data_IF_482740738865
#
_entry.id   IF_482740738865
#
_cell.length_a   1.000
_cell.length_b   1.000
_cell.length_c   1.000
_cell.angle_alpha   90.00
_cell.angle_beta   90.00
_cell.angle_gamma   90.00
#
_symmetry.space_group_name_H-M   'P 1'
#
loop_
_entity.id
_entity.type
_entity.pdbx_description
1 polymer ?
#
# COMPACT_ATOMS: atom_id res chain seq x y z
N UNK A 1 14.13 9.14 -12.21
CA UNK A 1 13.98 8.68 -10.71
C UNK A 1 13.01 9.96 -10.12
N UNK A 2 13.62 11.32 -10.62
CA UNK A 2 12.77 12.44 -10.25
C UNK A 2 11.50 12.74 -11.29
N UNK A 3 11.60 12.18 -12.25
CA UNK A 3 10.30 12.27 -12.96
C UNK A 3 9.18 11.50 -12.57
N UNK A 4 9.64 10.28 -12.24
CA UNK A 4 8.42 9.32 -11.40
C UNK A 4 7.92 9.51 -10.47
N UNK A 5 8.72 10.54 -9.49
CA UNK A 5 8.54 10.86 -8.11
C UNK A 5 7.20 12.21 -8.52
N UNK A 6 7.76 12.48 -9.67
CA UNK A 6 7.03 13.76 -9.75
C UNK A 6 5.83 13.46 -10.43
N UNK A 7 5.63 12.21 -11.25
CA UNK A 7 4.41 12.12 -11.47
C UNK A 7 3.34 11.04 -10.78
N UNK A 8 4.39 10.52 -9.92
CA UNK A 8 3.59 10.03 -8.25
C UNK A 8 3.18 10.70 -7.62
N UNK A 9 3.56 12.02 -7.29
CA UNK A 9 3.28 13.22 -6.41
C UNK A 9 1.90 13.99 -7.49
N UNK A 10 1.85 13.75 -8.35
CA UNK A 10 0.55 14.69 -9.66
C UNK A 10 -0.38 13.66 -9.37
N UNK A 11 -0.20 12.50 -9.45
CA UNK A 11 -1.38 11.52 -9.62
C UNK A 11 -1.97 11.24 -8.19
N UNK A 12 -0.92 11.35 -7.03
CA UNK A 12 -1.10 11.32 -5.78
C UNK A 12 -2.49 12.73 -5.29
N UNK A 13 -1.56 13.50 -5.95
CA UNK A 13 -2.13 14.72 -5.82
C UNK A 13 -4.09 14.63 -6.41
N UNK A 14 -3.59 14.49 -7.77
CA UNK A 14 -5.42 13.99 -8.23
C UNK A 14 -5.97 13.23 -7.76
N UNK A 15 -5.82 11.94 -7.37
CA UNK A 15 -6.95 11.01 -7.09
C UNK A 15 -6.95 10.68 -5.66
N UNK A 16 -5.67 11.20 -4.77
CA UNK A 16 -5.59 10.71 -3.29
C UNK A 16 -6.30 12.16 -2.70
N UNK A 17 -5.42 13.45 -2.54
CA UNK A 17 -5.68 14.47 -2.14
C UNK A 17 -7.01 14.99 -2.53
N UNK A 18 -7.22 15.46 -3.61
CA UNK A 18 -8.10 15.99 -4.72
C UNK A 18 -8.07 17.63 -4.34
N UNK A 19 -6.55 17.58 -4.38
CA UNK A 19 -6.09 19.66 -3.76
C UNK A 19 -5.21 20.23 -5.10
N UNK A 20 -5.18 21.27 -5.65
CA UNK A 20 -4.11 21.92 -5.78
C UNK A 20 -3.33 22.52 -5.17
N UNK A 21 -1.89 22.13 -5.47
CA UNK A 21 -0.77 22.95 -4.84
C UNK A 21 0.26 21.86 -5.32
N UNK A 22 1.18 22.77 -5.32
CA UNK A 22 2.57 22.51 -5.55
C UNK A 22 4.00 21.94 -3.90
N UNK A 23 4.74 21.15 -4.65
CA UNK A 23 5.45 20.50 -3.22
C UNK A 23 6.23 21.82 -2.24
N UNK A 24 6.56 22.87 -3.43
CA UNK A 24 7.45 23.89 -2.54
C UNK A 24 5.67 24.74 -1.78
N UNK A 25 4.48 24.81 -2.63
CA UNK A 25 3.60 25.41 -1.21
C UNK A 25 3.37 24.55 0.11
N UNK A 26 3.58 23.88 -0.07
CA UNK A 26 3.67 22.48 0.73
C UNK A 26 4.55 22.79 2.06
N UNK A 27 5.90 22.74 0.97
CA UNK A 27 7.61 23.51 1.78
C UNK A 27 7.32 24.59 2.75
N UNK A 28 6.58 25.76 2.07
CA UNK A 28 6.68 26.43 2.35
C UNK A 28 5.50 27.29 3.50
N UNK A 29 4.47 26.80 3.35
CA UNK A 29 3.32 26.35 4.21
C UNK A 29 2.31 27.68 3.93
N UNK A 30 2.47 27.11 2.69
CA UNK A 30 2.04 28.28 1.41
C UNK A 30 0.46 27.86 1.13
N UNK A 31 0.04 26.80 1.06
CA UNK A 31 -1.06 26.00 0.84
C UNK A 31 -2.09 26.89 1.84
N UNK A 32 -2.72 28.31 0.90
CA UNK A 32 -4.11 29.23 1.68
C UNK A 32 -5.35 28.22 1.71
N UNK A 33 -5.51 28.06 3.18
CA UNK A 33 -6.78 26.64 3.71
C UNK A 33 -7.60 26.93 2.96
N UNK A 34 -8.08 28.51 2.55
CA UNK A 34 -9.62 28.54 1.72
C UNK A 34 -9.51 28.92 0.37
N UNK A 35 -8.34 28.96 -0.44
CA UNK A 35 -8.55 29.84 -1.53
C UNK A 35 -9.63 28.62 -2.40
N UNK A 36 -10.19 29.21 -3.21
CA UNK A 36 -11.71 28.37 -3.96
C UNK A 36 -10.80 27.15 -5.04
N UNK A 37 -9.17 27.95 -5.77
CA UNK A 37 -8.86 27.45 -6.79
C UNK A 37 -7.96 26.33 -5.95
N UNK A 38 -7.50 26.10 -4.59
CA UNK A 38 -6.79 24.41 -4.23
C UNK A 38 -8.23 23.81 -4.21
N UNK A 39 -8.99 23.99 -3.58
CA UNK A 39 -10.21 23.39 -3.12
C UNK A 39 -11.39 22.88 -4.11
N UNK A 40 -11.44 23.78 -5.15
CA UNK A 40 -12.85 23.66 -6.19
C UNK A 40 -12.60 22.19 -6.69
N UNK A 41 -11.53 21.64 -7.09
CA UNK A 41 -11.92 20.46 -7.31
C UNK A 41 -11.91 18.92 -6.20
N UNK A 42 -11.57 18.93 -5.14
CA UNK A 42 -12.29 18.64 -3.98
C UNK A 42 -14.04 18.58 -3.72
N UNK A 43 -14.69 20.04 -3.71
CA UNK A 43 -15.95 19.93 -3.09
C UNK A 43 -16.42 19.68 -4.64
N UNK A 44 -16.33 19.42 -6.33
CA UNK A 44 -16.51 18.99 -7.37
C UNK A 44 -16.79 17.24 -6.51
N UNK A 45 -15.58 16.52 -6.48
CA UNK A 45 -15.86 15.16 -6.68
C UNK A 45 -16.53 14.84 -5.34
N UNK A 46 -16.01 15.80 -3.87
CA UNK A 46 -16.76 15.05 -2.87
C UNK A 46 -18.27 15.61 -3.20
N UNK A 47 -19.21 16.48 -3.97
CA UNK A 47 -20.57 16.55 -3.84
C UNK A 47 -20.95 15.55 -5.04
N UNK A 48 -20.30 15.31 -5.91
CA UNK A 48 -20.69 14.15 -6.58
C UNK A 48 -20.80 13.21 -6.41
N UNK A 49 -19.91 12.57 -5.38
CA UNK A 49 -19.70 11.58 -4.57
C UNK A 49 -21.09 10.75 -3.60
N UNK A 50 -21.44 12.28 -2.61
CA UNK A 50 -22.49 11.90 -1.74
C UNK A 50 -23.74 11.88 -2.72
N UNK A 51 -24.03 12.88 -3.82
CA UNK A 51 -24.94 13.02 -4.71
C UNK A 51 -25.25 11.23 -5.10
N UNK A 52 -24.25 10.73 -5.70
CA UNK A 52 -24.26 9.64 -6.08
C UNK A 52 -24.85 8.72 -4.72
N UNK A 53 -24.16 8.36 -3.71
CA UNK A 53 -24.53 8.03 -2.35
C UNK A 53 -25.84 8.14 -1.72
N UNK A 54 -26.42 8.93 -2.08
CA UNK A 54 -27.78 9.26 -1.66
C UNK A 54 -28.69 8.92 -2.76
N UNK A 55 -28.17 9.36 -4.43
CA UNK A 55 -29.15 8.45 -5.26
C UNK A 55 -29.15 6.81 -5.43
N UNK A 56 -27.67 6.68 -5.18
CA UNK A 56 -27.90 5.16 -5.21
C UNK A 56 -28.74 4.31 -3.91
N UNK A 57 -28.52 5.34 -2.90
CA UNK A 57 -29.62 4.89 -1.43
C UNK A 57 -31.08 4.78 -2.10
N UNK A 58 -31.71 5.95 -2.55
CA UNK A 58 -32.98 6.17 -2.69
C UNK A 58 -33.26 5.16 -3.94
N UNK A 59 -32.21 4.27 -4.58
CA UNK A 59 -33.02 3.50 -5.66
C UNK A 59 -33.51 2.18 -4.86
N UNK A 60 -32.83 1.86 -3.77
CA UNK A 60 -33.00 1.15 -2.85
C UNK A 60 -34.18 1.10 -2.00
N UNK A 61 -34.93 2.40 -1.33
CA UNK A 61 -35.59 2.34 -0.58
C UNK A 61 -36.72 2.88 -0.73
N UNK A 62 -36.46 3.58 -2.18
CA UNK A 62 -37.93 4.20 -2.69
C UNK A 62 -38.21 3.01 -4.43
N UNK A 63 -38.91 1.97 -4.33
CA UNK A 63 -38.90 1.31 -5.35
C UNK A 63 -40.11 1.95 -6.30
N UNK A 64 -40.56 2.63 -6.08
CA UNK A 64 -42.05 3.25 -6.51
C UNK A 64 -41.21 5.22 -7.13
N UNK A 65 -40.34 5.64 -7.11
CA UNK A 65 -39.58 7.03 -7.04
C UNK A 65 -40.05 7.46 -8.38
N UNK A 66 -40.66 8.51 -8.90
CA UNK A 66 -41.59 8.52 -9.76
C UNK A 66 -40.33 9.64 -10.92
N UNK A 67 -38.81 9.99 -9.95
CA UNK A 67 -37.96 10.51 -10.66
C UNK A 67 -36.73 9.80 -10.95
N UNK A 68 -36.64 8.32 -10.93
CA UNK A 68 -35.98 7.43 -10.97
C UNK A 68 -35.98 6.38 -11.51
N UNK A 69 -35.42 5.49 -12.45
CA UNK A 69 -35.85 4.13 -12.60
C UNK A 69 -35.29 3.27 -11.55
N UNK A 70 -36.80 2.34 -11.32
CA UNK A 70 -36.41 1.26 -10.23
C UNK A 70 -35.51 0.34 -10.71
N UNK A 71 -35.50 -0.01 -9.46
CA UNK A 71 -34.30 -1.40 -9.54
C UNK A 71 -34.68 -2.33 -10.42
N UNK A 72 -36.07 -2.55 -10.30
CA UNK A 72 -36.76 -3.84 -11.18
C UNK A 72 -36.66 -3.81 -12.52
N UNK A 73 -36.27 -2.49 -13.49
CA UNK A 73 -36.19 -1.99 -14.56
C UNK A 73 -34.89 -1.56 -14.49
N UNK A 74 -33.94 -1.77 -13.75
CA UNK A 74 -32.62 -1.99 -14.74
C UNK A 74 -31.94 -3.37 -14.20
N UNK A 75 -32.56 -4.35 -13.58
CA UNK A 75 -32.25 -5.75 -13.60
C UNK A 75 -33.06 -6.14 -15.07
N UNK A 76 -34.19 -5.59 -15.39
CA UNK A 76 -34.53 -6.07 -16.77
C UNK A 76 -33.80 -5.45 -17.82
N UNK A 77 -32.66 -4.47 -17.95
CA UNK A 77 -32.00 -3.64 -18.64
C UNK A 77 -30.74 -4.61 -18.95
N UNK A 78 -30.37 -5.11 -17.70
CA UNK A 78 -28.89 -5.92 -17.48
C UNK A 78 -29.20 -7.61 -17.80
N UNK A 79 -30.58 -7.39 -17.53
CA UNK A 79 -30.98 -9.00 -17.36
C UNK A 79 -30.28 -9.67 -16.04
N UNK A 80 -30.64 -9.50 -14.97
CA UNK A 80 -29.50 -9.71 -13.66
C UNK A 80 -30.53 -9.59 -12.77
N UNK A 81 -30.33 -10.76 -12.03
CA UNK A 81 -30.96 -10.81 -10.62
C UNK A 81 -30.30 -9.75 -9.71
N UNK A 82 -31.03 -9.74 -8.66
CA UNK A 82 -30.11 -9.27 -7.52
C UNK A 82 -29.47 -7.85 -7.54
N UNK A 83 -29.93 -6.65 -8.54
CA UNK A 83 -28.72 -6.23 -8.75
C UNK A 83 -28.29 -5.01 -7.78
N UNK A 84 -29.51 -5.25 -6.33
CA UNK A 84 -29.48 -4.38 -5.30
C UNK A 84 -28.14 -4.65 -4.50
N UNK A 85 -27.86 -5.98 -4.41
CA UNK A 85 -26.83 -6.32 -4.38
C UNK A 85 -25.18 -5.39 -4.63
N UNK A 86 -25.27 -5.15 -5.78
CA UNK A 86 -23.99 -4.60 -6.51
C UNK A 86 -24.05 -3.19 -6.26
N UNK A 87 -25.45 -2.76 -5.90
CA UNK A 87 -25.69 -1.24 -5.67
C UNK A 87 -25.09 -1.28 -4.28
N UNK A 88 -25.05 -1.92 -2.96
CA UNK A 88 -25.10 -2.02 -1.65
C UNK A 88 -23.33 -2.08 -1.45
N UNK A 89 -22.76 -2.46 -2.57
CA UNK A 89 -21.33 -2.81 -2.47
C UNK A 89 -20.46 -1.83 -3.28
N UNK A 90 -21.13 -1.17 -3.81
CA UNK A 90 -20.60 0.47 -4.43
C UNK A 90 -20.94 1.58 -3.12
N UNK A 91 -22.12 1.55 -2.60
CA UNK A 91 -22.64 2.72 -1.69
C UNK A 91 -21.40 2.14 -0.69
N UNK A 92 -21.20 1.07 -0.31
CA UNK A 92 -19.93 0.70 0.87
C UNK A 92 -18.73 0.85 0.50
N UNK A 93 -18.26 1.21 -0.79
CA UNK A 93 -16.94 1.13 -1.14
C UNK A 93 -16.88 2.96 -0.94
N UNK A 94 -17.94 3.73 -1.84
CA UNK A 94 -17.64 4.96 -1.64
C UNK A 94 -17.70 5.61 -0.67
N UNK A 95 -18.47 5.20 0.61
CA UNK A 95 -18.20 5.45 1.81
C UNK A 95 -16.80 5.24 2.49
N UNK A 96 -15.90 4.08 2.42
CA UNK A 96 -15.06 3.77 2.73
C UNK A 96 -13.76 4.94 2.12
N UNK A 97 -14.06 4.72 0.53
CA UNK A 97 -12.97 5.94 0.35
C UNK A 97 -13.52 7.48 0.41
N UNK A 98 -14.38 7.98 0.84
CA UNK A 98 -14.39 9.07 1.24
C UNK A 98 -13.83 9.21 2.72
N UNK A 99 -14.20 8.40 3.50
CA UNK A 99 -13.78 8.31 4.94
C UNK A 99 -12.16 8.32 5.02
N UNK A 100 -11.39 7.40 3.77
CA UNK A 100 -10.09 7.70 3.51
C UNK A 100 -9.42 9.05 2.69
N UNK A 101 -10.31 9.92 2.02
CA UNK A 101 -10.22 11.21 1.36
C UNK A 101 -10.15 11.83 2.93
N UNK A 102 -10.84 12.03 3.47
CA UNK A 102 -10.94 12.94 4.82
C UNK A 102 -9.88 12.84 5.70
N UNK A 103 -9.56 11.75 5.68
CA UNK A 103 -7.97 11.66 6.71
C UNK A 103 -6.84 12.45 5.79
N UNK A 104 -6.80 12.26 4.78
CA UNK A 104 -5.90 12.30 3.99
C UNK A 104 -5.99 13.49 3.68
N UNK A 105 -6.89 14.38 3.68
CA UNK A 105 -6.95 15.81 3.45
C UNK A 105 -6.60 16.58 4.39
N UNK A 106 -7.02 16.15 5.72
CA UNK A 106 -6.56 16.48 7.18
C UNK A 106 -5.43 16.72 7.64
N UNK A 107 -4.65 15.35 7.03
CA UNK A 107 -3.49 15.10 7.33
C UNK A 107 -2.15 16.41 6.08
N UNK A 108 -3.22 16.47 5.03
CA UNK A 108 -2.10 17.94 4.21
C UNK A 108 -2.83 19.06 4.57
N UNK A 109 -3.61 19.64 5.16
CA UNK A 109 -4.22 20.80 5.21
C UNK A 109 -3.35 20.84 6.23
N UNK A 110 -2.77 20.03 7.32
CA UNK A 110 -2.33 20.05 8.72
C UNK A 110 -0.93 20.19 8.53
N UNK A 111 -0.74 20.05 7.23
CA UNK A 111 1.11 19.94 7.10
C UNK A 111 1.64 18.63 7.87
N UNK A 112 0.84 17.73 7.81
CA UNK A 112 1.48 16.47 9.01
C UNK A 112 1.35 15.41 7.75
N UNK A 113 1.41 15.77 6.78
CA UNK A 113 1.45 14.85 5.44
C UNK A 113 2.86 13.84 5.46
N UNK A 114 2.49 12.39 5.22
CA UNK A 114 3.99 11.63 6.07
C UNK A 114 4.24 11.52 4.51
N UNK A 115 3.55 11.79 3.58
CA UNK A 115 4.11 11.11 2.05
C UNK A 115 4.99 12.37 1.16
N UNK A 116 4.14 13.79 1.18
CA UNK A 116 4.75 15.32 1.23
C UNK A 116 5.94 15.18 1.80
N UNK A 117 5.91 15.14 2.94
CA UNK A 117 7.55 15.30 3.90
C UNK A 117 8.63 14.55 3.29
N UNK A 118 8.12 12.92 2.36
CA UNK A 118 9.08 11.79 1.75
C UNK A 118 8.93 12.58 0.82
N UNK A 119 8.43 12.69 0.31
CA UNK A 119 8.77 13.61 -1.39
C UNK A 119 9.83 14.57 -0.94
N UNK A 120 9.57 15.75 -0.41
CA UNK A 120 10.49 16.94 -0.44
C UNK A 120 11.72 16.24 0.05
N UNK A 121 12.26 15.19 0.71
CA UNK A 121 12.84 14.86 1.06
C UNK A 121 14.04 14.01 0.28
N UNK A 122 13.33 13.64 -0.34
CA UNK A 122 13.66 12.59 -1.71
C UNK A 122 14.27 13.13 -3.12
N UNK A 123 13.48 13.74 -3.46
CA UNK A 123 12.96 14.19 -5.03
C UNK A 123 14.64 14.84 -4.68
N UNK A 124 15.11 15.54 -4.22
CA UNK A 124 16.37 16.21 -4.52
C UNK A 124 17.65 15.41 -4.41
N UNK A 125 17.85 14.25 -3.72
CA UNK A 125 18.96 13.31 -3.32
C UNK A 125 19.00 12.12 -4.05
N UNK A 126 17.94 11.59 -5.42
CA UNK A 126 18.36 10.40 -5.10
C UNK A 126 19.14 9.62 -6.27
N UNK A 127 19.86 10.55 -7.05
CA UNK A 127 20.25 10.04 -8.11
C UNK A 127 21.93 9.68 -7.48
N UNK A 128 22.68 10.13 -6.45
CA UNK A 128 23.50 9.66 -5.80
C UNK A 128 23.96 8.37 -4.77
N UNK A 129 22.53 8.01 -4.05
CA UNK A 129 22.56 6.77 -3.11
C UNK A 129 22.47 5.58 -3.57
N UNK A 130 21.72 5.22 -4.78
CA UNK A 130 21.68 3.88 -5.22
C UNK A 130 22.76 3.48 -5.99
N UNK A 131 22.70 1.90 -5.86
CA UNK A 131 23.95 1.64 -7.06
C UNK A 131 22.75 1.69 -8.25
N UNK A 132 23.56 1.89 -9.51
CA UNK A 132 23.35 1.82 -11.12
C UNK A 132 22.00 0.40 -11.15
N UNK A 133 22.34 -0.84 -10.93
CA UNK A 133 21.71 -1.84 -11.07
C UNK A 133 20.15 -1.78 -10.46
N UNK A 134 20.79 -1.28 -8.87
CA UNK A 134 19.14 -1.25 -8.35
C UNK A 134 18.08 -0.36 -9.00
N UNK A 135 19.14 1.06 -9.21
CA UNK A 135 17.60 2.17 -9.99
C UNK A 135 17.40 1.09 -11.54
N UNK A 136 18.01 0.82 -11.54
CA UNK A 136 17.96 0.50 -13.95
C UNK A 136 16.35 -1.05 -12.93
N UNK A 137 16.58 -1.19 -11.85
CA UNK A 137 15.78 -2.28 -11.69
C UNK A 137 14.24 -1.50 -11.18
N UNK A 138 14.37 -0.66 -10.45
CA UNK A 138 13.45 0.22 -10.32
C UNK A 138 12.38 0.87 -11.00
N UNK A 139 13.31 1.42 -12.12
CA UNK A 139 12.81 1.87 -12.98
C UNK A 139 12.20 0.76 -13.60
N UNK A 140 12.29 -0.24 -14.28
CA UNK A 140 12.25 -1.23 -14.89
C UNK A 140 10.84 -1.53 -14.12
N UNK A 141 10.53 -1.76 -13.32
CA UNK A 141 9.61 -2.22 -12.36
C UNK A 141 8.50 -1.24 -12.09
N UNK A 142 8.77 -0.05 -12.10
CA UNK A 142 7.68 0.83 -12.36
C UNK A 142 7.61 1.11 -13.83
N UNK A 143 7.75 1.39 -14.51
CA UNK A 143 7.34 0.93 -16.00
C UNK A 143 6.55 -0.03 -16.12
N UNK A 144 7.31 -1.27 -16.00
CA UNK A 144 6.24 -2.66 -16.17
C UNK A 144 4.88 -2.21 -15.25
N UNK A 145 5.03 -2.01 -13.66
CA UNK A 145 3.80 -1.74 -13.22
C UNK A 145 2.31 -0.61 -13.36
N UNK A 146 3.18 0.41 -14.06
CA UNK A 146 2.67 1.39 -14.66
C UNK A 146 1.63 1.50 -15.63
N UNK A 147 2.75 0.29 -16.83
CA UNK A 147 2.11 0.08 -18.02
C UNK A 147 0.36 -0.77 -17.55
N UNK A 148 0.62 -1.75 -16.91
CA UNK A 148 -0.32 -2.38 -16.41
C UNK A 148 -1.46 -1.82 -15.65
N UNK A 149 -1.09 -0.84 -14.88
CA UNK A 149 -1.88 0.09 -13.73
C UNK A 149 -2.89 1.20 -15.31
N UNK A 150 -2.14 1.42 -16.29
CA UNK A 150 -2.41 2.46 -16.68
C UNK A 150 -3.70 1.32 -17.85
N UNK A 151 -3.10 0.20 -18.66
CA UNK A 151 -3.75 -0.87 -19.20
C UNK A 151 -5.04 -1.46 -18.31
N UNK A 152 -5.08 -1.67 -17.12
CA UNK A 152 -6.41 -1.92 -16.35
C UNK A 152 -7.26 -0.97 -16.50
N UNK A 153 -6.46 0.13 -15.96
CA UNK A 153 -8.12 1.35 -15.76
C UNK A 153 -8.26 1.96 -17.56
N UNK A 154 -7.61 1.59 -18.46
CA UNK A 154 -8.05 2.03 -19.53
C UNK A 154 -9.27 0.67 -20.09
N UNK A 155 -8.73 -0.42 -19.91
CA UNK A 155 -9.85 -1.80 -20.45
C UNK A 155 -11.55 -1.00 -19.13
N UNK A 156 -11.26 -1.11 -18.25
CA UNK A 156 -12.30 -0.74 -16.93
C UNK A 156 -13.44 0.46 -17.79
N UNK A 157 -12.52 1.64 -18.13
CA UNK A 157 -13.01 3.04 -18.77
C UNK A 157 -13.94 2.62 -19.65
N UNK A 158 -13.21 1.74 -20.95
CA UNK A 158 -13.64 1.43 -21.78
C UNK A 158 -14.90 0.49 -22.01
N UNK A 159 -14.88 -0.18 -20.76
CA UNK A 159 -15.94 -0.84 -20.33
C UNK A 159 -17.36 -0.79 -20.24
N UNK A 160 -16.87 0.24 -18.75
CA UNK A 160 -17.79 1.65 -18.00
C UNK A 160 -18.71 2.42 -19.45
N UNK A 161 -18.21 2.50 -20.69
CA UNK A 161 -18.46 3.67 -21.61
C UNK A 161 -19.24 2.58 -22.36
N UNK A 162 -19.58 1.25 -22.51
CA UNK A 162 -20.25 0.56 -23.35
C UNK A 162 -21.09 0.11 -22.55
N UNK A 163 -20.90 0.26 -21.16
CA UNK A 163 -22.26 -0.24 -20.50
C UNK A 163 -23.00 1.15 -20.54
N UNK A 164 -22.69 2.39 -20.44
CA UNK A 164 -23.70 3.50 -20.40
C UNK A 164 -24.04 3.71 -22.07
N UNK A 165 -23.45 3.55 -22.79
CA UNK A 165 -23.72 3.39 -24.29
C UNK A 165 -25.57 1.88 -24.87
N UNK A 166 -24.78 1.27 -23.89
CA UNK A 166 -26.09 0.22 -23.79
C UNK A 166 -27.21 0.38 -23.42
N UNK A 167 -27.38 1.03 -22.37
CA UNK A 167 -27.86 1.39 -21.35
C UNK A 167 -29.01 2.30 -21.98
N UNK A 168 -27.95 3.67 -22.64
CA UNK A 168 -28.80 4.68 -23.10
C UNK A 168 -29.76 4.29 -24.14
N UNK A 169 -29.70 2.79 -24.95
CA UNK A 169 -30.22 2.48 -26.49
C UNK A 169 -31.35 1.60 -25.57
N UNK A 170 -31.05 0.74 -24.31
CA UNK A 170 -32.15 0.17 -23.79
C UNK A 170 -33.21 1.18 -23.17
N UNK A 171 -32.75 1.74 -22.92
CA UNK A 171 -33.73 3.16 -21.76
C UNK A 171 -34.53 3.83 -22.89
N UNK A 172 -33.88 3.88 -24.18
CA UNK A 172 -34.95 4.24 -25.28
C UNK A 172 -36.07 3.21 -25.77
N UNK A 173 -35.70 1.89 -25.91
CA UNK A 173 -36.34 1.32 -26.07
C UNK A 173 -37.93 1.17 -24.86
N UNK A 174 -37.33 1.02 -23.80
CA UNK A 174 -38.27 1.25 -22.83
C UNK A 174 -39.31 2.17 -22.69
N UNK A 175 -38.66 2.96 -23.01
CA UNK A 175 -39.70 4.43 -23.36
C UNK A 175 -40.85 4.33 -24.47
N UNK A 176 -39.91 3.83 -25.36
CA UNK A 176 -40.99 3.80 -26.84
C UNK A 176 -41.98 2.29 -26.50
N UNK A 177 -41.51 1.51 -25.59
CA UNK A 177 -42.89 0.50 -24.87
C UNK A 177 -43.83 0.95 -24.14
N UNK A 178 -43.63 2.18 -23.40
CA UNK A 178 -44.64 3.08 -22.64
C UNK A 178 -44.34 2.40 -20.96
N UNK A 179 -43.01 1.45 -20.38
CA UNK A 179 -42.82 0.88 -19.90
C UNK A 179 -42.15 1.96 -18.31
N UNK A 180 -41.80 3.11 -19.07
CA UNK A 180 -40.74 4.23 -18.24
C UNK A 180 -41.90 5.84 -18.75
N UNK A 181 -41.33 6.91 -17.79
CA UNK A 181 -42.51 7.67 -18.03
C UNK A 181 -41.01 8.61 -18.55
N UNK A 182 -41.22 9.86 -19.55
CA UNK A 182 -39.60 10.33 -19.80
C UNK A 182 -39.32 11.51 -18.70
N UNK A 183 -40.05 11.94 -17.57
CA UNK A 183 -39.12 12.13 -16.52
C UNK A 183 -37.64 11.37 -15.71
N UNK A 184 -38.26 10.01 -15.43
CA UNK A 184 -37.23 9.32 -15.10
C UNK A 184 -36.57 8.88 -16.75
N UNK A 185 -36.58 9.01 -17.53
CA UNK A 185 -35.42 8.34 -18.43
C UNK A 185 -34.61 9.79 -18.16
N UNK A 186 -34.74 10.86 -18.47
CA UNK A 186 -34.31 12.58 -18.50
C UNK A 186 -33.47 12.82 -17.47
N UNK A 187 -33.91 12.29 -15.95
CA UNK A 187 -33.19 12.06 -14.42
C UNK A 187 -32.50 10.83 -14.66
N UNK A 188 -32.56 10.10 -15.18
CA UNK A 188 -31.94 8.88 -14.94
C UNK A 188 -30.70 8.35 -15.69
N UNK A 189 -30.73 8.94 -17.09
CA UNK A 189 -29.21 9.36 -17.96
C UNK A 189 -28.20 9.90 -17.05
N UNK A 190 -28.43 11.28 -17.01
CA UNK A 190 -27.21 11.92 -15.84
C UNK A 190 -26.92 11.13 -14.91
N UNK A 191 -28.22 10.37 -14.04
CA UNK A 191 -27.26 9.62 -12.73
C UNK A 191 -26.36 8.67 -13.34
N UNK A 192 -26.64 7.97 -14.15
CA UNK A 192 -25.83 6.77 -14.78
C UNK A 192 -24.98 7.39 -15.28
N UNK A 193 -24.61 8.88 -15.56
CA UNK A 193 -23.15 9.63 -16.17
C UNK A 193 -22.83 9.68 -15.33
N UNK A 194 -22.86 10.43 -14.26
CA UNK A 194 -22.37 10.79 -12.69
C UNK A 194 -21.92 9.66 -12.47
N UNK A 195 -22.35 8.64 -11.78
CA UNK A 195 -22.47 7.15 -11.54
C UNK A 195 -20.73 6.76 -12.34
N UNK A 196 -21.24 6.43 -13.44
CA UNK A 196 -20.20 6.30 -14.65
C UNK A 196 -18.27 6.88 -14.40
N UNK A 197 -18.58 8.18 -14.49
CA UNK A 197 -17.75 9.17 -13.80
C UNK A 197 -17.16 8.81 -12.81
N UNK A 198 -17.86 8.56 -11.44
CA UNK A 198 -17.38 8.23 -10.48
C UNK A 198 -16.42 7.28 -10.43
N UNK A 199 -16.87 5.69 -10.85
CA UNK A 199 -16.55 5.36 -11.13
C UNK A 199 -15.40 4.91 -11.73
N UNK A 200 -15.06 5.46 -13.22
CA UNK A 200 -14.42 5.76 -13.77
C UNK A 200 -12.94 6.50 -12.97
N UNK A 201 -13.29 7.35 -12.28
CA UNK A 201 -12.32 8.44 -10.88
C UNK A 201 -11.85 7.12 -10.30
N UNK A 202 -12.64 6.42 -9.15
CA UNK A 202 -12.08 5.68 -8.13
C UNK A 202 -11.28 4.34 -8.63
N UNK A 203 -11.98 3.36 -9.84
CA UNK A 203 -10.71 2.93 -10.57
C UNK A 203 -9.63 3.41 -10.87
N UNK A 204 -9.32 4.81 -11.20
CA UNK A 204 -7.80 5.74 -11.35
C UNK A 204 -6.98 5.33 -9.88
N UNK A 205 -8.27 6.02 -8.97
CA UNK A 205 -7.60 5.65 -7.68
C UNK A 205 -7.11 4.64 -7.33
N UNK A 206 -7.75 3.26 -7.60
CA UNK A 206 -7.30 2.20 -6.65
C UNK A 206 -6.02 1.66 -7.84
N UNK A 207 -6.24 1.75 -9.15
CA UNK A 207 -5.25 1.36 -10.22
C UNK A 207 -3.37 1.88 -10.00
N UNK A 208 -4.01 3.25 -10.01
CA UNK A 208 -3.04 4.58 -10.73
C UNK A 208 -1.89 4.45 -9.10
N UNK A 209 -2.87 5.19 -7.93
CA UNK A 209 -2.34 5.46 -6.26
C UNK A 209 -1.40 4.37 -5.71
N UNK A 210 -2.11 3.05 -6.17
CA UNK A 210 -1.46 1.92 -5.50
C UNK A 210 -0.25 1.25 -5.90
N UNK A 211 -0.34 1.67 -7.58
CA UNK A 211 1.13 1.35 -7.93
C UNK A 211 2.00 2.28 -7.88
N UNK A 212 1.66 3.81 -7.25
CA UNK A 212 2.38 4.47 -6.71
C UNK A 212 3.24 3.73 -5.41
N UNK A 213 2.42 3.50 -4.78
CA UNK A 213 2.30 3.34 -3.72
C UNK A 213 3.31 1.72 -3.18
N UNK A 214 3.00 0.82 -3.98
CA UNK A 214 3.61 -0.19 -4.49
C UNK A 214 5.49 0.10 -4.92
N UNK A 215 5.30 1.42 -5.51
CA UNK A 215 6.91 1.86 -5.85
C UNK A 215 7.44 1.91 -4.87
N UNK A 216 6.77 2.88 -3.86
CA UNK A 216 7.49 3.72 -2.45
C UNK A 216 7.73 2.44 -1.51
N UNK A 217 7.00 1.13 -1.72
CA UNK A 217 7.05 0.04 -0.40
C UNK A 217 8.59 -0.54 -1.34
N UNK A 218 8.69 -0.60 -2.62
CA UNK A 218 9.77 -1.75 -3.40
C UNK A 218 10.90 -0.79 -2.83
N UNK A 219 10.80 0.65 -3.32
CA UNK A 219 12.04 1.37 -2.80
C UNK A 219 12.17 1.64 -1.78
N UNK A 220 11.82 1.23 -0.50
CA UNK A 220 11.98 0.92 0.69
C UNK A 220 12.67 -0.40 1.24
N UNK A 221 12.12 -1.13 0.53
CA UNK A 221 12.71 -2.53 0.49
C UNK A 221 14.13 -2.92 -0.69
N UNK A 222 14.30 -2.11 -1.48
CA UNK A 222 15.49 -2.23 -1.74
C UNK A 222 16.69 -1.48 -1.15
N UNK A 223 16.58 -0.24 -0.78
CA UNK A 223 17.45 -0.15 0.45
C UNK A 223 17.93 -0.51 1.61
N UNK A 224 16.69 -1.00 2.39
CA UNK A 224 17.08 -2.59 2.90
C UNK A 224 17.94 -3.67 2.74
N UNK A 225 17.77 -4.09 1.31
CA UNK A 225 18.70 -4.77 0.54
C UNK A 225 20.19 -4.56 0.64
N UNK A 226 20.36 -3.74 0.28
CA UNK A 226 21.16 -2.29 0.46
C UNK A 226 22.30 -3.19 1.47
N UNK A 227 21.69 -2.41 2.84
CA UNK A 227 21.96 -2.62 3.88
C UNK A 227 22.15 -3.68 4.53
N UNK A 228 21.54 -4.96 4.37
CA UNK A 228 21.45 -6.45 4.24
C UNK A 228 22.68 -6.91 3.38
N UNK A 229 22.95 -6.81 2.03
CA UNK A 229 24.24 -6.75 1.43
C UNK A 229 25.28 -6.34 2.25
N UNK A 230 25.68 -5.12 2.55
CA UNK A 230 26.65 -4.57 3.50
C UNK A 230 26.30 -5.15 4.70
N UNK A 231 26.00 -5.62 5.69
CA UNK A 231 25.94 -6.39 6.40
C UNK A 231 26.53 -7.96 6.61
N UNK A 232 25.96 -8.76 5.66
CA UNK A 232 26.99 -9.97 4.97
C UNK A 232 28.08 -9.91 4.80
N UNK A 233 28.34 -8.78 3.91
CA UNK A 233 29.68 -8.16 3.45
C UNK A 233 30.84 -8.27 4.72
N UNK A 234 30.20 -7.52 5.64
CA UNK A 234 31.35 -7.37 7.36
C UNK A 234 31.07 -8.96 7.88
N UNK A 235 30.25 -9.09 7.83
CA UNK A 235 30.30 -10.95 8.41
C UNK A 235 31.12 -11.35 7.77
N UNK A 236 30.91 -11.74 6.81
CA UNK A 236 32.56 -12.58 5.88
C UNK A 236 33.88 -12.12 5.79
N UNK A 237 34.21 -10.63 5.87
CA UNK A 237 35.79 -10.45 5.71
C UNK A 237 36.03 -10.40 7.02
N UNK A 238 35.54 -10.66 8.12
CA UNK A 238 36.05 -10.51 9.53
C UNK A 238 37.32 -10.67 9.58
N UNK A 239 38.00 -12.21 8.82
CA UNK A 239 39.30 -12.56 9.70
C UNK A 239 40.43 -11.46 9.15
N UNK A 240 40.28 -10.66 7.94
CA UNK A 240 41.05 -9.28 7.84
C UNK A 240 41.07 -8.41 8.62
N UNK A 241 40.00 -8.28 9.77
CA UNK A 241 39.90 -6.75 10.17
C UNK A 241 40.14 -7.62 11.69
N UNK A 242 40.31 -8.59 12.21
CA UNK A 242 40.94 -8.95 13.86
C UNK A 242 42.50 -8.35 13.83
N UNK A 243 43.05 -8.78 13.01
CA UNK A 243 44.49 -8.93 12.94
C UNK A 243 45.40 -7.58 12.91
N UNK A 244 44.61 -6.42 12.56
CA UNK A 244 45.51 -5.24 12.14
C UNK A 244 45.13 -3.88 12.99
N UNK A 245 45.68 -2.68 14.00
CA UNK A 245 45.48 -1.54 14.48
C UNK A 245 44.21 -0.94 13.41
N UNK A 246 44.52 -0.80 11.87
CA UNK A 246 43.69 -0.38 10.88
C UNK A 246 42.37 -1.14 11.15
N UNK A 247 42.21 -2.25 11.54
CA UNK A 247 40.62 -2.84 11.38
C UNK A 247 40.12 -2.17 12.33
N UNK A 248 40.01 -1.92 13.23
CA UNK A 248 39.60 -1.14 14.44
C UNK A 248 38.48 0.40 14.03
N UNK A 249 39.48 0.95 13.11
CA UNK A 249 39.59 2.18 12.72
C UNK A 249 38.10 2.42 11.51
N UNK A 250 38.41 0.89 10.59
CA UNK A 250 37.54 0.43 9.57
C UNK A 250 36.39 -0.01 9.84
N UNK A 251 36.59 -0.91 10.92
CA UNK A 251 35.24 -1.27 11.88
C UNK A 251 33.79 -0.28 12.71
N UNK A 252 34.75 1.12 12.94
CA UNK A 252 34.15 1.73 13.59
C UNK A 252 33.15 2.93 12.62
N UNK A 253 34.04 3.47 11.11
CA UNK A 253 34.03 3.84 9.72
C UNK A 253 32.65 3.23 9.89
N UNK A 254 32.66 1.73 9.66
CA UNK A 254 31.60 0.59 9.08
C UNK A 254 30.43 1.07 9.83
N UNK A 255 30.44 1.44 11.32
CA UNK A 255 29.38 1.36 12.16
C UNK A 255 29.00 2.57 12.06
N UNK A 256 29.31 3.62 12.06
CA UNK A 256 28.97 4.81 12.53
C UNK A 256 28.00 5.05 10.83
N UNK A 257 28.46 4.55 9.65
CA UNK A 257 27.76 4.58 8.45
C UNK A 257 26.94 3.64 8.37
N UNK A 258 26.65 2.08 8.50
CA UNK A 258 25.64 1.82 8.87
C UNK A 258 24.43 2.08 9.66
N UNK A 259 24.62 2.82 10.98
CA UNK A 259 23.63 2.92 11.73
C UNK A 259 23.22 4.57 11.53
N UNK A 260 23.66 5.14 10.54
CA UNK A 260 23.76 6.78 10.23
C UNK A 260 22.43 6.06 9.31
N UNK A 261 22.79 4.96 8.31
CA UNK A 261 22.09 4.60 7.15
C UNK A 261 20.91 3.98 7.68
N UNK A 262 20.85 3.46 8.40
CA UNK A 262 19.74 2.17 8.87
C UNK A 262 18.62 3.37 9.64
N UNK A 263 19.10 4.18 10.60
CA UNK A 263 18.49 5.00 11.07
C UNK A 263 17.21 5.78 10.45
N UNK A 264 18.08 6.15 9.67
CA UNK A 264 17.18 7.21 8.25
C UNK A 264 16.67 6.80 8.11
N UNK A 265 16.60 4.93 7.31
CA UNK A 265 15.90 4.70 6.67
C UNK A 265 14.43 4.00 7.60
N UNK A 266 15.31 3.89 9.15
CA UNK A 266 13.79 3.21 10.10
C UNK A 266 13.01 4.98 9.89
N UNK A 267 13.46 5.93 10.44
CA UNK A 267 12.88 7.12 10.62
C UNK A 267 12.19 7.48 9.71
N UNK A 268 12.19 7.35 8.48
CA UNK A 268 11.60 7.34 7.18
C UNK A 268 10.26 6.38 7.00
N UNK A 269 10.70 5.47 7.21
CA UNK A 269 9.51 4.50 7.53
C UNK A 269 8.71 4.24 8.51
N UNK A 270 9.12 4.78 9.74
CA UNK A 270 7.60 5.18 10.72
C UNK A 270 7.27 6.53 10.65
N UNK A 271 7.56 7.27 9.72
CA UNK A 271 7.13 8.56 9.69
C UNK A 271 5.70 8.15 8.34
N UNK A 272 6.35 7.30 7.36
CA UNK A 272 5.59 6.94 6.39
C UNK A 272 4.03 5.60 6.70
N UNK A 273 4.57 5.08 7.90
CA UNK A 273 3.56 4.24 8.63
C UNK A 273 2.21 4.72 8.91
N UNK A 274 1.73 5.50 9.43
CA UNK A 274 0.76 6.18 9.66
C UNK A 274 -0.42 6.01 7.98
N UNK A 275 0.28 6.91 7.72
CA UNK A 275 -0.30 6.92 6.11
C UNK A 275 -0.92 5.90 5.11
N UNK A 276 0.32 4.96 5.21
CA UNK A 276 -0.09 3.85 4.39
C UNK A 276 -0.70 2.68 5.25
N UNK A 277 -0.77 2.48 6.82
CA UNK A 277 -1.53 1.61 7.58
C UNK A 277 -2.82 2.14 7.34
N UNK A 278 -3.58 3.52 7.21
CA UNK A 278 -4.33 3.85 6.58
C UNK A 278 -5.22 3.60 5.42
N UNK A 279 -4.83 3.55 4.14
CA UNK A 279 -5.07 3.42 2.52
C UNK A 279 -4.61 1.69 2.85
N UNK A 280 -4.14 0.93 3.78
CA UNK A 280 -4.14 -0.80 3.46
C UNK A 280 -5.06 -1.11 4.23
N UNK A 281 -5.61 -0.56 5.72
CA UNK A 281 -6.82 -1.11 6.18
C UNK A 281 -8.38 -0.89 5.32
N UNK A 282 -7.99 0.53 4.45
CA UNK A 282 -9.47 0.77 3.55
C UNK A 282 -9.52 -0.36 2.45
N UNK A 283 -8.37 -0.42 1.76
CA UNK A 283 -7.98 -1.53 1.08
C UNK A 283 -8.92 -2.95 1.28
N UNK A 284 -8.29 -3.34 2.42
CA UNK A 284 -8.55 -4.75 3.40
C UNK A 284 -10.24 -4.56 3.22
N UNK A 285 -10.88 -3.59 3.93
CA UNK A 285 -12.39 -3.57 3.89
C UNK A 285 -13.06 -3.63 2.70
N UNK A 286 -12.42 -3.14 1.39
CA UNK A 286 -13.03 -3.17 0.10
C UNK A 286 -12.76 -4.45 -0.18
N UNK A 287 -11.62 -4.86 -0.14
CA UNK A 287 -11.41 -6.12 -0.68
C UNK A 287 -12.06 -7.37 -0.16
N UNK A 288 -12.66 -7.41 0.84
CA UNK A 288 -13.61 -8.09 1.80
C UNK A 288 -14.72 -8.25 1.61
N UNK A 289 -15.16 -6.71 1.63
CA UNK A 289 -16.51 -6.96 1.18
C UNK A 289 -17.00 -7.01 -0.50
N UNK A 290 -16.05 -6.70 -0.87
CA UNK A 290 -16.15 -7.20 -2.69
C UNK A 290 -16.07 -8.20 -2.95
N UNK A 291 -15.27 -9.14 -2.08
CA UNK A 291 -15.46 -10.45 -2.49
C UNK A 291 -16.63 -11.14 -2.30
N UNK A 292 -17.22 -11.06 -1.02
CA UNK A 292 -18.28 -11.33 -0.26
C UNK A 292 -19.67 -11.39 -0.69
N UNK A 293 -19.85 -9.89 -1.82
CA UNK A 293 -20.87 -9.52 -2.41
C UNK A 293 -20.60 -10.04 -3.70
N UNK A 294 -19.39 -10.26 -4.39
CA UNK A 294 -19.83 -11.01 -6.15
C UNK A 294 -19.66 -12.34 -5.75
N UNK A 295 -19.53 -12.75 -4.48
CA UNK A 295 -19.78 -14.71 -4.42
C UNK A 295 -21.62 -14.67 -4.20
N UNK A 296 -22.01 -13.63 -3.66
CA UNK A 296 -23.30 -13.72 -3.24
C UNK A 296 -24.12 -13.59 -4.35
N UNK A 297 -23.49 -12.50 -5.07
CA UNK A 297 -24.00 -11.79 -6.48
C UNK A 297 -23.97 -13.08 -7.41
N UNK A 298 -22.68 -13.68 -7.49
CA UNK A 298 -22.71 -14.79 -8.68
C UNK A 298 -23.77 -15.80 -8.16
N UNK A 299 -24.03 -16.12 -7.35
CA UNK A 299 -24.52 -17.74 -7.49
C UNK A 299 -26.17 -17.29 -7.10
N UNK A 300 -26.56 -15.93 -7.14
CA UNK A 300 -27.76 -15.59 -7.65
C UNK A 300 -28.78 -15.48 -9.29
N UNK A 301 -26.93 -15.19 -10.00
CA UNK A 301 -27.76 -15.37 -11.87
C UNK A 301 -28.45 -16.78 -11.89
N UNK A 302 -29.05 -16.58 -13.06
CA UNK A 302 -29.52 -17.83 -13.55
C UNK A 302 -28.76 -17.86 -15.14
N UNK A 303 -28.26 -16.56 -15.62
CA UNK A 303 -27.72 -16.77 -16.88
C UNK A 303 -26.53 -15.50 -17.05
N UNK A 304 -25.39 -15.99 -17.62
CA UNK A 304 -23.75 -15.11 -17.52
C UNK A 304 -23.62 -13.81 -18.63
N UNK A 305 -24.36 -12.71 -18.45
CA UNK A 305 -24.25 -11.56 -19.30
C UNK A 305 -22.76 -11.01 -18.90
N UNK A 306 -22.74 -10.19 -20.24
CA UNK A 306 -21.53 -9.96 -20.42
C UNK A 306 -21.25 -8.56 -19.37
N UNK A 307 -22.02 -7.77 -18.74
CA UNK A 307 -22.71 -6.92 -17.76
C UNK A 307 -21.90 -7.77 -16.41
N UNK A 308 -22.52 -9.09 -16.10
CA UNK A 308 -21.98 -9.89 -15.06
C UNK A 308 -20.73 -10.47 -15.30
N UNK A 309 -20.22 -10.86 -16.06
CA UNK A 309 -18.68 -11.19 -16.22
C UNK A 309 -17.90 -10.07 -15.82
N UNK A 310 -18.42 -8.76 -16.45
CA UNK A 310 -17.46 -7.50 -16.11
C UNK A 310 -17.53 -7.14 -14.68
N UNK A 311 -18.38 -7.23 -14.30
CA UNK A 311 -18.76 -6.80 -12.87
C UNK A 311 -17.65 -7.76 -12.05
N UNK A 312 -18.28 -8.85 -12.14
CA UNK A 312 -17.40 -9.94 -11.29
C UNK A 312 -15.67 -9.74 -11.60
N UNK A 313 -15.67 -9.72 -12.84
CA UNK A 313 -13.81 -9.55 -13.11
C UNK A 313 -13.53 -8.40 -12.14
N UNK A 314 -13.77 -7.05 -12.38
CA UNK A 314 -13.85 -5.54 -11.80
C UNK A 314 -13.67 -6.28 -9.88
N UNK A 315 -14.55 -6.95 -9.68
CA UNK A 315 -14.66 -7.06 -8.39
C UNK A 315 -13.36 -8.02 -7.83
N UNK A 316 -12.64 -9.48 -8.64
CA UNK A 316 -11.68 -9.58 -8.47
C UNK A 316 -10.54 -8.97 -8.48
N UNK A 317 -10.42 -8.14 -9.62
CA UNK A 317 -9.51 -6.68 -9.66
C UNK A 317 -9.19 -6.31 -7.96
N UNK A 318 -10.52 -5.55 -7.48
CA UNK A 318 -10.65 -5.06 -6.42
C UNK A 318 -9.68 -6.08 -5.26
N UNK A 319 -10.00 -7.27 -5.44
CA UNK A 319 -9.70 -8.58 -4.44
C UNK A 319 -8.37 -8.63 -4.36
N UNK A 320 -7.56 -8.77 -5.84
CA UNK A 320 -5.89 -9.31 -5.83
C UNK A 320 -5.35 -8.07 -5.53
N UNK A 321 -5.51 -7.19 -5.96
CA UNK A 321 -4.68 -5.96 -5.96
C UNK A 321 -3.98 -5.80 -4.30
N UNK A 322 -4.61 -5.52 -3.50
CA UNK A 322 -4.00 -5.48 -2.44
C UNK A 322 -3.31 -6.81 -1.57
N UNK A 323 -3.88 -8.00 -2.19
CA UNK A 323 -3.25 -9.32 -1.97
C UNK A 323 -1.78 -9.17 -2.26
N UNK A 324 -1.30 -8.43 -3.11
CA UNK A 324 -0.03 -8.52 -4.04
C UNK A 324 0.80 -7.16 -3.19
N UNK A 325 -0.05 -6.21 -2.97
CA UNK A 325 0.59 -4.90 -2.29
C UNK A 325 1.09 -6.02 -0.66
N UNK A 326 0.38 -6.23 -0.28
CA UNK A 326 0.63 -7.21 1.29
C UNK A 326 1.56 -7.98 0.70
N UNK A 327 2.13 -8.59 0.17
CA UNK A 327 3.14 -10.00 -0.23
C UNK A 327 4.40 -8.77 -0.61
N UNK A 328 4.07 -7.88 -1.08
CA UNK A 328 5.73 -6.49 -0.94
C UNK A 328 5.93 -6.52 0.22
N UNK A 329 5.13 -4.98 0.96
CA UNK A 329 4.95 -4.92 2.21
C UNK A 329 5.23 -6.08 3.45
N UNK A 330 5.08 -7.19 3.64
CA UNK A 330 4.94 -8.48 4.46
C UNK A 330 7.06 -8.52 4.20
N UNK A 331 7.80 -8.34 3.01
CA UNK A 331 9.15 -8.76 2.74
C UNK A 331 10.07 -8.41 3.81
N UNK A 332 9.82 -6.67 3.91
CA UNK A 332 10.50 -5.51 4.70
C UNK A 332 10.84 -5.63 5.72
N UNK A 333 9.85 -6.09 6.82
CA UNK A 333 10.49 -6.99 8.39
C UNK A 333 11.41 -8.01 8.33
N UNK A 334 11.07 -9.02 7.54
CA UNK A 334 12.24 -10.40 7.33
C UNK A 334 13.39 -9.44 6.79
N UNK A 335 13.82 -8.71 6.16
CA UNK A 335 15.04 -8.12 5.16
C UNK A 335 15.81 -7.48 6.72
N UNK A 336 14.83 -7.01 7.67
CA UNK A 336 15.50 -6.61 9.01
C UNK A 336 16.08 -7.37 9.71
N UNK A 337 15.00 -8.80 10.08
CA UNK A 337 16.09 -9.94 10.86
C UNK A 337 16.77 -10.41 10.69
N UNK A 338 16.77 -10.84 9.06
CA UNK A 338 17.79 -11.37 8.41
C UNK A 338 19.36 -10.19 8.69
N UNK A 339 19.39 -9.03 8.21
CA UNK A 339 20.57 -7.99 8.51
C UNK A 339 20.74 -7.95 10.48
N UNK A 340 20.10 -8.01 11.34
CA UNK A 340 20.30 -8.39 12.21
C UNK A 340 20.52 -9.42 12.39
N UNK A 341 20.30 -10.42 12.23
CA UNK A 341 21.01 -11.76 12.60
C UNK A 341 22.96 -11.66 12.15
N UNK A 342 22.72 -11.62 10.60
CA UNK A 342 24.20 -11.11 10.41
C UNK A 342 24.91 -9.97 11.01
N UNK A 343 24.33 -9.44 11.41
CA UNK A 343 25.24 -8.37 12.48
C UNK A 343 25.17 -8.79 14.05
N UNK A 344 24.73 -9.53 14.42
CA UNK A 344 24.64 -10.41 16.03
C UNK A 344 26.07 -11.32 15.88
N UNK A 345 26.06 -11.82 14.72
CA UNK A 345 26.97 -12.57 14.17
C UNK A 345 28.08 -12.35 14.29
N UNK A 346 28.31 -11.17 13.14
CA UNK A 346 29.29 -10.36 13.30
C UNK A 346 30.07 -9.54 14.58
N UNK A 347 29.28 -9.60 15.74
CA UNK A 347 29.67 -8.99 17.30
C UNK A 347 29.67 -10.34 18.15
N UNK A 348 29.26 -11.39 17.77
CA UNK A 348 29.96 -12.36 18.46
C UNK A 348 30.96 -12.92 18.22
N UNK A 349 31.41 -13.24 17.28
CA UNK A 349 32.45 -14.04 16.95
C UNK A 349 33.75 -12.70 17.06
N UNK A 350 33.77 -12.05 17.30
CA UNK A 350 34.89 -11.13 18.02
C UNK A 350 35.36 -11.39 19.59
N UNK A 351 33.97 -11.14 20.16
CA UNK A 351 34.02 -11.77 21.58
C UNK A 351 34.55 -12.93 21.94
N UNK A 352 34.30 -14.44 21.00
CA UNK A 352 34.70 -15.50 21.22
C UNK A 352 35.85 -15.80 21.01
N UNK A 353 36.86 -15.06 19.65
CA UNK A 353 38.00 -14.98 19.63
C UNK A 353 38.52 -14.38 20.84
N UNK A 354 38.20 -13.58 21.82
CA UNK A 354 38.62 -12.98 22.71
C UNK A 354 38.85 -13.89 23.96
N UNK A 355 38.35 -14.78 23.77
CA UNK A 355 37.74 -15.56 25.11
C UNK A 355 38.92 -17.13 24.86
N UNK A 356 39.12 -17.40 23.78
CA UNK A 356 39.41 -18.56 22.95
C UNK A 356 41.36 -17.87 23.69
N UNK A 357 41.46 -16.82 23.01
CA UNK A 357 43.22 -16.19 23.23
C UNK A 357 43.02 -16.25 24.37
N UNK A 358 42.78 -16.22 25.37
CA UNK A 358 43.07 -16.24 26.80
C UNK A 358 42.77 -17.33 27.79
N UNK A 359 41.93 -18.12 27.20
CA UNK A 359 42.47 -19.30 27.41
C UNK A 359 43.75 -20.38 27.26
N UNK A 360 44.27 -19.97 26.28
CA UNK A 360 45.15 -20.17 25.22
C UNK A 360 46.59 -19.83 26.31
N UNK A 361 46.47 -18.33 26.34
CA UNK A 361 47.39 -17.38 27.03
C UNK A 361 47.69 -17.99 28.37
N UNK A 362 46.53 -19.19 29.13
CA UNK A 362 46.64 -18.71 30.94
C UNK A 362 47.23 -19.81 30.51
N UNK A 363 47.06 -21.05 29.36
CA UNK A 363 48.20 -22.08 29.44
C UNK A 363 49.75 -22.23 29.17
N UNK A 364 50.23 -20.94 28.49
CA UNK A 364 51.51 -20.11 28.57
C UNK A 364 52.30 -19.30 29.59
N UNK A 365 52.31 -20.01 30.74
CA UNK A 365 53.27 -19.75 31.89
C UNK A 365 54.68 -19.28 31.40
N UNK A 366 54.79 -18.32 30.97
CA UNK A 366 55.85 -17.12 31.03
C UNK A 366 55.41 -15.43 30.03
N UNK A 367 56.13 -14.30 30.66
CA UNK A 367 56.74 -13.74 30.76
C UNK A 367 56.04 -12.31 29.19
N UNK A 368 55.27 -11.44 29.75
CA UNK A 368 55.02 -9.76 29.56
C UNK A 368 54.19 -9.50 30.22
N UNK A 369 54.49 -8.87 31.57
CA UNK A 369 53.73 -7.99 32.51
C UNK A 369 53.95 -6.61 31.77
N UNK A 370 54.91 -6.15 31.28
CA UNK A 370 54.80 -4.55 30.38
C UNK A 370 54.33 -4.36 28.80
N UNK A 371 53.24 -5.15 28.47
CA UNK A 371 52.65 -4.94 27.33
C UNK A 371 51.01 -4.61 28.01
N UNK A 372 50.49 -4.71 29.56
CA UNK A 372 49.35 -4.46 30.10
C UNK A 372 48.79 -3.72 29.87
N UNK A 373 49.11 -2.61 30.20
CA UNK A 373 48.04 -0.98 30.08
C UNK A 373 47.92 -0.81 28.67
N UNK A 374 48.36 -0.94 27.97
CA UNK A 374 47.82 -0.24 26.37
C UNK A 374 47.02 -1.33 25.91
N UNK A 375 46.91 -2.86 26.16
CA UNK A 375 45.98 -3.93 26.33
C UNK A 375 44.79 -3.87 26.94
N UNK A 376 45.00 -3.14 28.41
CA UNK A 376 43.60 -2.97 29.13
C UNK A 376 42.99 -2.34 28.66
N UNK A 377 43.36 -0.96 28.25
CA UNK A 377 42.77 0.66 27.87
C UNK A 377 42.18 -0.45 25.91
N UNK A 378 42.77 -0.87 25.52
CA UNK A 378 42.11 -1.34 24.21
C UNK A 378 40.98 -2.30 24.43
N UNK A 379 41.20 -3.16 25.62
CA UNK A 379 40.20 -3.92 25.86
C UNK A 379 39.04 -3.60 26.21
N UNK A 380 39.34 -2.38 27.33
CA UNK A 380 37.71 -1.59 28.03
C UNK A 380 37.26 -1.03 26.64
N UNK A 381 37.86 -0.38 25.97
CA UNK A 381 37.55 0.05 24.69
C UNK A 381 36.50 -0.76 24.17
N UNK A 382 37.06 -1.81 23.42
CA UNK A 382 37.05 -3.25 22.94
C UNK A 382 35.44 -3.24 23.65
N UNK A 383 35.36 -3.53 24.63
CA UNK A 383 34.38 -3.83 25.34
C UNK A 383 33.06 -2.68 25.48
N UNK A 384 33.09 -1.81 25.28
CA UNK A 384 32.13 -0.70 24.97
C UNK A 384 31.98 -0.46 23.80
N UNK A 385 33.02 -0.52 23.16
CA UNK A 385 31.66 -0.30 22.03
C UNK A 385 31.10 -1.59 21.03
N UNK A 386 31.81 -3.01 21.40
CA UNK A 386 30.94 -4.36 21.35
C UNK A 386 30.00 -3.98 22.11
N UNK A 387 29.73 -3.87 23.39
CA UNK A 387 27.93 -3.22 24.17
C UNK A 387 27.47 -2.64 23.14
N UNK A 388 27.72 -1.20 22.79
CA UNK A 388 26.67 -0.50 22.44
C UNK A 388 26.24 -0.36 20.78
N UNK A 389 27.19 -1.60 20.25
CA UNK A 389 26.87 -2.37 19.08
C UNK A 389 25.63 -3.29 19.14
N UNK A 390 26.03 -4.31 20.07
CA UNK A 390 25.22 -5.35 20.83
C UNK A 390 23.87 -4.97 20.90
N UNK A 391 23.91 -4.02 21.77
CA UNK A 391 22.68 -3.06 22.10
C UNK A 391 21.94 -2.38 21.08
N UNK A 392 22.81 -1.66 19.97
CA UNK A 392 21.66 -1.67 18.53
C UNK A 392 20.99 -2.94 18.30
N UNK A 393 21.42 -4.21 18.06
CA UNK A 393 21.10 -4.90 17.17
C UNK A 393 20.43 -5.84 17.97
N UNK A 394 20.16 -5.81 18.86
CA UNK A 394 19.22 -5.84 20.12
C UNK A 394 17.51 -5.10 19.75
N UNK A 395 17.89 -3.57 19.85
CA UNK A 395 16.85 -3.25 19.45
C UNK A 395 16.54 -3.00 17.89
N UNK A 396 17.30 -2.90 16.92
CA UNK A 396 17.43 -3.38 15.91
C UNK A 396 16.07 -4.60 15.28
N UNK A 397 16.91 -5.59 16.39
CA UNK A 397 15.72 -6.91 16.75
C UNK A 397 14.22 -6.51 17.19
N UNK A 398 13.97 -6.27 18.10
CA UNK A 398 12.93 -5.61 19.09
C UNK A 398 11.94 -4.92 18.10
N UNK A 399 12.88 -3.46 17.63
CA UNK A 399 12.19 -2.86 16.99
C UNK A 399 10.99 -3.53 15.64
N UNK A 400 9.83 -2.99 15.30
CA UNK A 400 9.10 -3.33 14.53
C UNK A 400 9.25 -2.54 13.54
N UNK A 401 10.58 -2.94 12.60
CA UNK A 401 10.49 -2.29 11.35
C UNK A 401 9.91 -2.49 10.45
N UNK A 402 8.76 -2.05 10.00
CA UNK A 402 7.67 -2.35 8.95
C UNK A 402 6.40 -1.63 8.77
N UNK A 403 5.62 -2.29 8.55
CA UNK A 403 4.44 -1.36 8.56
C UNK A 403 3.38 -1.73 9.06
N UNK A 404 2.59 -0.97 9.57
CA UNK A 404 1.05 -1.80 10.30
C UNK A 404 0.11 -1.15 9.26
N UNK A 405 -1.25 -2.41 9.49
CA UNK A 405 -2.22 -2.58 8.68
C UNK A 405 -3.55 -1.72 9.76
N UNK A 406 -2.81 -0.25 9.64
CA UNK A 406 -3.63 0.57 10.69
C UNK A 406 -3.29 0.35 12.33
N UNK A 407 -4.49 0.31 13.27
CA UNK A 407 -4.39 0.33 14.21
C UNK A 407 -4.31 -1.22 14.62
N UNK A 408 -4.20 -2.09 13.83
CA UNK A 408 -5.29 -4.12 13.82
C UNK A 408 -3.84 -5.01 14.10
N UNK A 409 -2.59 -4.39 13.29
CA UNK A 409 -1.87 -5.75 13.38
C UNK A 409 -0.31 -5.29 12.22
N UNK A 410 0.49 -5.60 12.84
CA UNK A 410 1.84 -5.53 12.51
C UNK A 410 2.32 -6.63 10.95
N UNK A 411 2.60 -5.77 9.51
CA UNK A 411 2.60 -6.78 8.58
C UNK A 411 3.72 -7.62 8.81
N UNK A 412 3.69 -9.13 8.92
CA UNK A 412 4.78 -9.67 8.76
C UNK A 412 4.67 -10.86 7.73
N UNK A 413 5.30 -11.62 7.25
CA UNK A 413 5.31 -12.45 6.57
C UNK A 413 4.26 -13.70 6.97
N UNK A 414 4.26 -14.08 8.64
CA UNK A 414 3.71 -14.56 8.91
C UNK A 414 2.31 -14.59 9.00
N UNK A 415 1.70 -13.53 9.58
CA UNK A 415 0.44 -12.24 8.88
C UNK A 415 -0.15 -12.42 7.91
N UNK A 416 0.77 -12.37 6.97
CA UNK A 416 0.18 -12.49 5.46
C UNK A 416 -0.14 -13.95 4.86
N UNK A 417 0.72 -14.73 5.31
CA UNK A 417 0.23 -16.34 5.41
C UNK A 417 -1.29 -16.36 5.68
N UNK A 418 -1.34 -16.19 7.28
CA UNK A 418 -2.58 -15.82 8.10
C UNK A 418 -3.53 -15.44 7.13
N UNK A 419 -3.49 -13.81 6.73
CA UNK A 419 -4.57 -13.65 6.16
C UNK A 419 -4.90 -14.14 4.84
N UNK A 420 -3.78 -14.75 4.21
CA UNK A 420 -4.40 -14.78 2.55
C UNK A 420 -5.31 -16.91 2.99
N UNK A 421 -4.31 -17.65 4.15
CA UNK A 421 -5.38 -18.56 4.39
C UNK A 421 -6.79 -18.22 4.71
N UNK A 422 -6.78 -17.14 5.72
CA UNK A 422 -8.32 -16.56 6.30
C UNK A 422 -9.47 -16.15 4.98
N UNK A 423 -8.57 -15.28 3.98
CA UNK A 423 -9.46 -15.39 2.87
C UNK A 423 -10.12 -16.81 2.18
N UNK A 424 -9.12 -17.77 1.77
CA UNK A 424 -9.38 -18.69 1.40
C UNK A 424 -10.69 -19.20 2.43
N UNK A 425 -10.02 -19.63 3.56
CA UNK A 425 -11.15 -19.90 4.26
C UNK A 425 -12.76 -19.42 4.33
N UNK A 426 -12.04 -17.84 4.04
CA UNK A 426 -13.66 -16.93 4.09
C UNK A 426 -14.55 -17.61 2.45
N UNK A 427 -13.71 -17.22 1.53
CA UNK A 427 -14.27 -17.53 0.40
C UNK A 427 -14.67 -19.56 0.07
N UNK A 428 -14.07 -20.56 1.19
CA UNK A 428 -14.95 -21.83 1.21
C UNK A 428 -15.67 -21.82 2.23
N UNK A 429 -15.76 -20.96 2.93
CA UNK A 429 -17.26 -20.92 4.18
C UNK A 429 -18.28 -20.37 3.51
N UNK A 430 -18.20 -18.86 2.44
CA UNK A 430 -19.29 -18.76 1.91
C UNK A 430 -19.79 -19.51 0.79
N UNK A 431 -18.80 -20.11 0.35
CA UNK A 431 -19.36 -20.76 -0.63
C UNK A 431 -20.04 -22.39 -0.50
N UNK A 432 -19.41 -22.86 0.99
CA UNK A 432 -20.08 -24.51 1.38
C UNK A 432 -21.70 -23.93 2.38
N UNK A 433 -21.57 -22.75 2.84
CA UNK A 433 -22.98 -21.60 3.07
C UNK A 433 -23.91 -21.74 1.95
N UNK A 434 -23.42 -21.11 0.70
CA UNK A 434 -24.56 -20.98 -0.53
C UNK A 434 -25.08 -22.24 -0.85
N UNK A 435 -23.70 -23.04 -1.21
CA UNK A 435 -24.52 -25.01 -1.69
C UNK A 435 -25.26 -25.43 -1.23
N UNK A 436 -25.50 -25.23 0.34
CA UNK A 436 -26.28 -25.56 1.44
C UNK A 436 -27.63 -25.35 1.60
N UNK A 437 -28.06 -23.58 1.48
CA UNK A 437 -28.97 -22.38 1.00
C UNK A 437 -29.42 -23.30 -0.37
N UNK A 438 -28.79 -23.69 -1.24
CA UNK A 438 -29.02 -23.95 -2.66
C UNK A 438 -30.13 -25.23 -2.67
N UNK A 439 -29.42 -26.12 -1.91
CA UNK A 439 -29.74 -27.81 -1.84
C UNK A 439 -31.10 -27.81 -0.49
N UNK A 440 -31.26 -26.33 0.32
CA UNK A 440 -32.82 -26.84 1.01
C UNK A 440 -33.86 -25.61 0.59
N UNK A 441 -33.37 -25.55 -0.96
CA UNK A 441 -34.86 -24.48 -1.85
C UNK A 441 -35.14 -25.16 -3.61
N UNK A 442 -34.92 -26.41 -3.21
CA UNK A 442 -35.10 -27.50 -4.29
C UNK A 442 -36.36 -28.39 -3.09
#
# INVERSE_FOLDING_TARGET
>A
MNNIFIEGFENWKFYSFRLNYSLSDYRNWRIEKCSYQTINRSIWITINAWIIIIGMATMIYYENNPYLLNLHHIERIYNVNRYDLLVINLIFCFIILEYMWLHLFNEVINYRSSINNFLINNIPFDCKQLKSESLEYLISLYSFTNFFAKLLHRIVVISLIMIYSLFIVLALILYVKEQINLIQMISSLPFLGFLSLHLMYLMGQLFINLNFILFLVEYFQIRMKHLLHISKWASNNQMMITTNINGEYRRRIFWNNFHRKYLQLYSETISFSPTLGIVLFTLEMMSKSSIVISMLFYVRQTHMNLFIIVSLMIALMVFCFPIILYSRVARLPSYNQLCSRYMLNWSSRPQWLLLIGNQNNNNDGNNNFIKTTTTTNYRSRIQHYSLKSTLFVQTMNNNRFGFKCGHLFFITKFRYIQLLIFNIHLLLKFYKKLIHSSSTSL
#
